data_IF_255099603825
#
_entry.id   IF_255099603825
#
_cell.length_a   1.000
_cell.length_b   1.000
_cell.length_c   1.000
_cell.angle_alpha   90.00
_cell.angle_beta   90.00
_cell.angle_gamma   90.00
#
_symmetry.space_group_name_H-M   'P 1'
#
loop_
_entity.id
_entity.type
_entity.pdbx_description
1 polymer ?
#
# COMPACT_ATOMS: atom_id res chain seq x y z
N UNK A 1 -1.43 1.66 13.51
CA UNK A 1 -0.45 0.74 12.98
C UNK A 1 -0.39 -0.74 13.90
N UNK A 2 -0.39 -0.80 14.73
CA UNK A 2 -0.86 -2.01 15.89
C UNK A 2 -1.69 -3.32 14.81
N UNK A 3 -2.88 -2.43 14.85
CA UNK A 3 -4.13 -3.30 14.11
C UNK A 3 -3.56 -3.68 12.73
N UNK A 4 -3.07 -2.72 11.39
CA UNK A 4 -2.43 -3.18 10.33
C UNK A 4 -1.84 -4.39 10.39
N UNK A 5 -0.47 -4.36 11.35
CA UNK A 5 0.03 -5.77 11.36
C UNK A 5 -0.73 -7.08 11.56
N UNK A 6 -1.76 -6.50 12.57
CA UNK A 6 -2.55 -8.08 12.99
C UNK A 6 -3.20 -8.63 11.77
N UNK A 7 -3.77 -7.73 11.05
CA UNK A 7 -4.64 -8.04 10.43
C UNK A 7 -3.70 -8.88 9.04
N UNK A 8 -2.69 -8.23 8.70
CA UNK A 8 -1.75 -8.44 7.71
C UNK A 8 -1.49 -9.88 8.46
N UNK A 9 -0.95 -10.32 9.30
CA UNK A 9 -0.71 -11.80 10.27
C UNK A 9 -2.12 -12.68 9.76
N UNK A 10 -3.28 -12.35 10.00
CA UNK A 10 -4.24 -12.92 9.79
C UNK A 10 -4.38 -13.76 8.66
N UNK A 11 -4.47 -12.29 7.68
CA UNK A 11 -4.36 -12.99 5.69
C UNK A 11 -3.52 -14.12 5.40
N UNK A 12 -2.18 -13.77 5.90
CA UNK A 12 -1.08 -14.59 5.89
C UNK A 12 -0.93 -15.84 6.21
N UNK A 13 -1.63 -15.84 7.52
CA UNK A 13 -2.07 -17.41 8.17
C UNK A 13 -3.00 -17.91 7.82
N UNK A 14 -4.11 -17.50 7.12
CA UNK A 14 -4.79 -17.68 6.11
C UNK A 14 -4.70 -18.48 4.42
N UNK A 15 -3.67 -17.66 3.82
CA UNK A 15 -3.31 -18.09 2.66
C UNK A 15 -2.31 -19.39 3.15
N UNK A 16 -1.72 -19.44 4.11
CA UNK A 16 -0.56 -20.53 4.28
C UNK A 16 -1.21 -21.80 4.94
N UNK A 17 -2.49 -22.04 5.80
CA UNK A 17 -3.02 -22.61 6.57
C UNK A 17 -4.41 -23.24 5.70
N UNK A 18 -4.33 -22.48 5.21
CA UNK A 18 -6.14 -22.97 4.56
C UNK A 18 -6.05 -23.80 3.62
N UNK A 19 -6.78 -24.97 3.18
CA UNK A 19 -7.30 -25.75 2.76
C UNK A 19 -7.38 -24.55 1.31
N UNK A 20 -6.75 -25.93 0.26
CA UNK A 20 -6.54 -25.53 -1.14
C UNK A 20 -7.59 -25.37 -1.97
N UNK A 21 -8.87 -24.36 -1.53
CA UNK A 21 -10.06 -24.27 -2.01
C UNK A 21 -10.28 -22.81 -2.82
N UNK A 22 -10.88 -22.96 -3.60
CA UNK A 22 -11.42 -21.56 -4.52
C UNK A 22 -12.55 -21.58 -5.33
N UNK A 23 -13.87 -20.91 -4.81
CA UNK A 23 -14.75 -20.63 -5.87
C UNK A 23 -14.67 -20.02 -6.99
N UNK A 24 -14.00 -19.37 -6.91
CA UNK A 24 -13.18 -18.25 -8.01
C UNK A 24 -13.21 -19.15 -9.21
N UNK A 25 -14.23 -18.06 -10.36
CA UNK A 25 -14.30 -19.31 -11.80
C UNK A 25 -12.82 -19.41 -13.01
N UNK A 26 -12.46 -18.24 -12.37
CA UNK A 26 -11.12 -18.47 -12.89
C UNK A 26 -9.73 -19.46 -12.29
N UNK A 27 -10.38 -20.28 -11.99
CA UNK A 27 -9.62 -21.16 -11.50
C UNK A 27 -9.74 -22.36 -13.05
N UNK A 28 -10.49 -22.56 -13.29
CA UNK A 28 -10.64 -23.28 -14.46
C UNK A 28 -10.52 -23.17 -15.62
N UNK A 29 -10.45 -21.54 -15.69
CA UNK A 29 -9.68 -21.08 -17.03
C UNK A 29 -8.18 -21.02 -16.97
N UNK A 30 -7.80 -20.70 -15.80
CA UNK A 30 -6.62 -20.76 -15.48
C UNK A 30 -5.92 -22.47 -15.86
N UNK A 31 -6.42 -23.09 -15.56
CA UNK A 31 -6.06 -24.24 -15.36
C UNK A 31 -6.12 -25.18 -16.57
N UNK A 32 -7.36 -24.30 -17.62
CA UNK A 32 -7.20 -24.98 -18.99
C UNK A 32 -6.32 -24.47 -19.89
N UNK A 33 -5.84 -22.78 -19.21
CA UNK A 33 -4.70 -22.73 -20.50
C UNK A 33 -3.82 -22.85 -19.96
N UNK A 34 -2.98 -23.22 -18.61
CA UNK A 34 -2.03 -24.05 -18.07
C UNK A 34 -1.68 -25.37 -18.94
N UNK A 35 -2.58 -26.04 -18.91
CA UNK A 35 -2.75 -27.33 -19.69
C UNK A 35 -2.45 -27.17 -21.32
N UNK A 36 -3.32 -26.56 -21.86
CA UNK A 36 -2.57 -26.17 -23.39
C UNK A 36 -1.41 -25.56 -23.33
N UNK A 37 -0.58 -24.59 -23.04
CA UNK A 37 0.40 -24.30 -22.71
C UNK A 37 1.22 -25.20 -22.63
N UNK A 38 1.41 -26.13 -21.39
CA UNK A 38 1.86 -27.50 -21.25
C UNK A 38 2.08 -28.33 -22.50
N UNK A 39 0.72 -28.30 -23.30
CA UNK A 39 0.69 -29.60 -24.49
C UNK A 39 1.35 -28.93 -25.93
N UNK A 40 1.40 -27.41 -25.88
CA UNK A 40 2.09 -26.83 -26.93
C UNK A 40 3.31 -27.01 -26.25
N UNK A 41 3.70 -27.13 -25.53
CA UNK A 41 5.54 -26.94 -25.11
C UNK A 41 6.13 -28.31 -25.17
N UNK A 42 5.02 -29.68 -25.01
CA UNK A 42 5.62 -31.21 -24.87
C UNK A 42 4.80 -32.05 -26.02
N UNK A 43 5.58 -32.20 -27.39
CA UNK A 43 5.07 -33.66 -27.70
C UNK A 43 5.24 -34.60 -27.85
N UNK A 44 5.45 -35.09 -26.24
CA UNK A 44 6.13 -36.46 -26.52
C UNK A 44 5.13 -37.11 -25.56
N UNK A 45 5.01 -38.30 -25.44
CA UNK A 45 4.61 -39.89 -25.34
C UNK A 45 5.07 -39.58 -23.67
N UNK A 46 4.53 -39.37 -22.67
CA UNK A 46 4.73 -39.92 -21.70
C UNK A 46 3.66 -40.69 -20.60
N UNK A 47 4.53 -41.56 -19.53
CA UNK A 47 3.87 -42.22 -18.56
C UNK A 47 3.19 -42.11 -18.02
N UNK A 48 2.17 -42.65 -17.29
CA UNK A 48 0.70 -42.55 -16.75
C UNK A 48 1.54 -41.44 -15.34
N UNK A 49 2.41 -41.98 -14.84
CA UNK A 49 3.22 -41.55 -13.56
C UNK A 49 3.27 -39.84 -13.97
N UNK A 50 4.29 -39.72 -15.35
CA UNK A 50 4.60 -38.40 -15.10
C UNK A 50 3.36 -37.18 -15.73
N UNK A 51 1.93 -37.66 -16.49
CA UNK A 51 1.28 -37.10 -16.43
C UNK A 51 0.47 -36.67 -15.14
N UNK A 52 0.36 -37.59 -14.10
CA UNK A 52 -0.47 -37.25 -12.87
C UNK A 52 0.49 -36.00 -12.29
N UNK A 53 1.78 -36.31 -12.44
CA UNK A 53 2.77 -35.65 -11.27
C UNK A 53 2.60 -33.66 -12.01
N UNK A 54 2.18 -34.24 -13.59
CA UNK A 54 2.04 -32.91 -14.30
C UNK A 54 0.61 -32.22 -14.06
N UNK A 55 -0.52 -33.13 -13.72
CA UNK A 55 -1.47 -32.49 -13.43
C UNK A 55 -1.79 -31.77 -12.14
N UNK A 56 -1.21 -32.53 -10.98
CA UNK A 56 -1.08 -32.16 -9.58
C UNK A 56 -0.56 -30.07 -10.13
N UNK A 57 0.98 -30.47 -10.89
CA UNK A 57 1.51 -29.48 -10.94
C UNK A 57 0.83 -28.10 -11.65
N UNK A 58 -0.46 -28.27 -12.36
CA UNK A 58 -1.11 -27.86 -12.93
C UNK A 58 -2.04 -27.24 -12.55
N UNK A 59 -2.59 -27.89 -11.50
CA UNK A 59 -3.81 -27.46 -10.17
C UNK A 59 -3.10 -26.93 -9.81
N UNK A 60 -2.12 -27.43 -9.17
CA UNK A 60 -1.42 -25.92 -8.31
C UNK A 60 -0.74 -24.69 -8.48
N UNK A 61 0.14 -24.76 -9.46
CA UNK A 61 0.25 -23.36 -10.56
C UNK A 61 -1.11 -22.63 -10.62
N UNK A 62 -2.36 -22.96 -11.11
CA UNK A 62 -3.45 -22.64 -11.38
C UNK A 62 -4.37 -22.27 -10.10
N UNK A 63 -4.31 -22.60 -8.93
CA UNK A 63 -4.91 -22.06 -7.53
C UNK A 63 -4.02 -20.96 -7.13
N UNK A 64 -2.49 -20.84 -6.98
CA UNK A 64 -1.80 -20.08 -6.68
C UNK A 64 -1.53 -18.64 -7.43
N UNK A 65 -1.96 -18.85 -8.84
CA UNK A 65 -2.54 -17.84 -9.36
C UNK A 65 -3.50 -17.18 -8.39
N UNK A 66 -4.61 -17.44 -8.62
CA UNK A 66 -5.54 -16.92 -8.05
C UNK A 66 -5.94 -16.72 -6.51
N UNK A 67 -4.84 -17.32 -5.60
CA UNK A 67 -4.77 -17.49 -4.29
C UNK A 67 -3.49 -15.82 -4.40
N UNK A 68 -2.75 -15.69 -4.94
CA UNK A 68 -1.99 -14.70 -4.58
C UNK A 68 -2.72 -13.27 -5.52
N UNK A 69 -3.80 -13.26 -6.34
CA UNK A 69 -4.60 -12.23 -6.43
C UNK A 69 -5.41 -11.75 -5.33
N UNK A 70 -5.66 -12.63 -4.92
CA UNK A 70 -6.90 -13.08 -3.53
C UNK A 70 -5.94 -11.96 -2.42
N UNK A 71 -5.02 -12.74 -2.32
CA UNK A 71 -4.40 -11.96 -0.96
C UNK A 71 -3.82 -10.30 -1.70
N UNK A 72 -3.39 -10.14 -2.71
CA UNK A 72 -3.22 -8.57 -3.07
C UNK A 72 -4.08 -7.52 -2.82
N UNK A 73 -5.24 -8.46 -3.22
CA UNK A 73 -6.85 -7.46 -3.07
C UNK A 73 -6.85 -7.31 -1.69
N UNK A 74 -6.85 -8.40 -0.72
CA UNK A 74 -7.30 -8.37 0.63
C UNK A 74 -5.81 -7.68 1.67
N UNK A 75 -4.46 -7.35 1.13
CA UNK A 75 -3.97 -6.20 1.35
C UNK A 75 -4.26 -4.84 1.25
N UNK A 76 -4.49 -4.76 0.34
CA UNK A 76 -4.83 -3.26 -0.50
C UNK A 76 -6.14 -3.06 0.92
N UNK A 77 -7.36 -3.88 0.27
CA UNK A 77 -8.65 -3.23 0.60
C UNK A 77 -8.90 -3.42 2.53
N UNK A 78 -8.12 -4.47 3.20
CA UNK A 78 -8.43 -4.66 4.54
C UNK A 78 -7.17 -4.31 5.27
N UNK A 79 -5.52 -3.64 4.77
CA UNK A 79 -4.72 -3.08 5.43
C UNK A 79 -4.04 -2.30 5.19
N UNK A 80 -4.42 -1.48 3.98
CA UNK A 80 -4.28 0.02 3.76
C UNK A 80 -5.09 0.69 3.43
N UNK A 81 -6.20 0.36 3.02
CA UNK A 81 -7.17 1.39 2.83
C UNK A 81 -8.10 1.25 4.30
N UNK A 82 -8.05 0.68 5.13
CA UNK A 82 -8.80 0.50 5.75
C UNK A 82 -8.37 0.83 7.19
N UNK A 83 -7.31 0.31 7.66
CA UNK A 83 -6.20 0.00 8.62
C UNK A 83 -5.51 1.27 8.84
N UNK A 84 -4.87 2.12 7.38
CA UNK A 84 -4.06 2.96 7.22
C UNK A 84 -4.93 4.46 6.89
N UNK A 85 -5.46 3.87 5.90
CA UNK A 85 -6.71 5.29 5.19
C UNK A 85 -7.94 5.55 5.85
N UNK A 86 -8.10 4.82 6.47
CA UNK A 86 -9.81 4.20 6.84
C UNK A 86 -9.73 5.55 7.97
N UNK A 87 -10.99 5.51 8.57
CA UNK A 87 -11.36 6.57 9.82
C UNK A 87 -11.14 6.02 10.93
N UNK A 88 -10.06 5.28 11.45
CA UNK A 88 -9.37 5.06 12.69
C UNK A 88 -7.88 4.97 12.08
N UNK A 89 -7.71 5.16 11.25
CA UNK A 89 -6.19 5.39 10.48
C UNK A 89 -5.50 6.12 10.29
N UNK A 90 -4.16 6.19 10.50
CA UNK A 90 -3.41 6.94 11.02
C UNK A 90 -3.00 8.73 9.79
N UNK A 91 -4.07 8.30 9.03
CA UNK A 91 -3.91 9.38 7.71
C UNK A 91 -5.55 10.43 8.59
N UNK A 92 -5.97 10.08 9.13
CA UNK A 92 -7.41 10.76 9.71
C UNK A 92 -6.43 12.13 10.99
N UNK A 93 -4.98 11.42 11.35
CA UNK A 93 -4.74 12.96 12.40
C UNK A 93 -4.12 14.05 11.53
N UNK A 94 -4.36 14.09 10.14
CA UNK A 94 -4.17 15.35 9.43
C UNK A 94 -5.43 15.50 8.36
N UNK A 95 -6.66 15.51 9.08
CA UNK A 95 -7.79 15.92 8.51
C UNK A 95 -8.07 17.59 9.12
N UNK A 96 -8.38 18.53 8.22
CA UNK A 96 -8.23 19.98 8.73
C UNK A 96 -9.50 19.99 9.51
N UNK A 97 -10.43 18.85 9.90
CA UNK A 97 -11.27 18.91 11.48
C UNK A 97 -10.17 18.99 12.60
N UNK A 98 -9.62 17.83 12.31
CA UNK A 98 -8.38 17.75 13.62
C UNK A 98 -7.11 18.77 13.58
N UNK A 99 -6.79 18.82 13.12
CA UNK A 99 -6.12 20.52 12.83
C UNK A 99 -6.56 21.19 13.44
N UNK A 100 -8.08 21.92 12.99
CA UNK A 100 -8.66 22.58 13.50
C UNK A 100 -9.03 22.49 15.14
N UNK A 101 -9.02 21.59 15.32
CA UNK A 101 -9.17 21.15 16.88
C UNK A 101 -7.75 21.45 17.75
N UNK A 102 -6.62 21.60 17.23
CA UNK A 102 -5.16 21.20 17.98
C UNK A 102 -5.31 22.51 18.48
N UNK A 103 -4.88 22.58 19.67
CA UNK A 103 -4.49 23.91 20.28
C UNK A 103 -3.18 24.73 19.74
N UNK A 104 -3.54 26.01 19.94
CA UNK A 104 -2.09 26.69 19.60
C UNK A 104 -1.03 25.91 19.82
N UNK A 105 -0.14 25.51 20.97
CA UNK A 105 0.81 25.39 21.42
C UNK A 105 1.51 24.10 20.98
N UNK A 106 0.57 22.81 20.38
CA UNK A 106 0.60 21.77 20.03
C UNK A 106 0.79 21.89 18.45
N UNK A 107 0.41 23.44 17.69
CA UNK A 107 0.39 23.91 16.38
C UNK A 107 2.01 24.86 16.19
N UNK A 108 2.47 25.45 17.39
CA UNK A 108 3.80 25.81 17.82
C UNK A 108 4.75 24.78 17.72
N UNK A 109 4.47 23.53 18.22
CA UNK A 109 5.29 22.55 18.42
C UNK A 109 5.40 21.86 16.93
N UNK A 110 4.56 21.97 16.26
CA UNK A 110 4.25 21.15 14.87
C UNK A 110 5.09 21.92 13.81
N UNK A 111 4.35 22.93 13.78
CA UNK A 111 4.31 24.01 12.63
C UNK A 111 5.59 25.74 12.73
N UNK A 112 5.54 25.72 14.50
CA UNK A 112 6.66 27.02 14.53
C UNK A 112 7.76 26.91 14.06
N UNK A 113 7.85 28.12 13.82
CA UNK A 113 9.77 28.20 13.62
C UNK A 113 10.68 28.33 14.26
N UNK A 114 11.61 27.90 14.28
CA UNK A 114 13.01 27.57 15.82
C UNK A 114 13.15 29.29 15.40
N UNK A 115 14.04 29.09 16.31
CA UNK A 115 14.44 30.84 17.04
C UNK A 115 15.54 31.31 15.97
N UNK A 116 16.18 30.29 15.07
CA UNK A 116 17.00 30.71 14.30
C UNK A 116 16.34 31.38 12.67
N UNK A 117 15.31 30.71 12.15
CA UNK A 117 14.70 30.79 11.06
C UNK A 117 13.84 31.94 11.29
N UNK A 118 12.85 32.23 12.80
CA UNK A 118 13.07 33.25 13.07
C UNK A 118 13.09 34.76 12.92
N UNK A 119 14.47 34.52 13.50
CA UNK A 119 15.93 35.51 13.88
C UNK A 119 16.24 36.13 12.44
N UNK A 120 16.60 35.27 11.85
CA UNK A 120 16.91 35.15 10.14
C UNK A 120 15.78 35.70 9.36
N UNK A 121 14.50 35.11 9.74
CA UNK A 121 12.99 35.94 9.23
C UNK A 121 13.04 37.35 9.41
N UNK A 122 13.37 37.51 11.27
CA UNK A 122 13.56 39.60 11.17
C UNK A 122 14.10 40.06 10.37
N UNK A 123 15.23 39.25 10.37
CA UNK A 123 16.59 40.64 9.79
C UNK A 123 16.36 40.66 8.27
N UNK A 124 16.06 39.28 7.86
CA UNK A 124 15.83 39.81 5.95
C UNK A 124 14.26 40.44 5.81
N UNK A 125 13.46 40.64 6.44
CA UNK A 125 12.18 41.81 6.65
C UNK A 125 12.61 42.94 6.40
N UNK A 126 13.62 43.17 7.88
CA UNK A 126 14.18 44.53 8.21
C UNK A 126 15.03 45.26 6.98
N UNK A 127 15.87 44.23 6.18
CA UNK A 127 16.34 44.77 4.91
C UNK A 127 15.57 45.27 3.45
N UNK A 128 14.89 43.79 3.46
CA UNK A 128 13.39 44.29 2.52
C UNK A 128 13.13 46.02 2.45
N UNK A 129 12.52 45.73 3.91
CA UNK A 129 11.91 47.32 4.40
C UNK A 129 13.12 48.97 4.20
N UNK A 130 14.11 48.46 4.47
CA UNK A 130 15.33 49.02 4.27
C UNK A 130 15.61 49.66 2.71
N UNK A 131 15.65 48.44 2.09
CA UNK A 131 15.96 48.70 0.72
C UNK A 131 14.46 49.08 -0.20
N UNK A 132 13.62 49.47 0.27
CA UNK A 132 12.44 49.73 0.00
C UNK A 132 12.55 50.96 -0.29
N UNK A 133 12.18 51.09 0.85
CA UNK A 133 12.34 53.11 1.30
C UNK A 133 13.49 53.38 0.73
N UNK A 134 14.42 52.80 0.51
CA UNK A 134 15.90 53.45 -0.27
C UNK A 134 15.30 53.72 -1.47
N UNK A 135 14.58 52.81 -2.34
CA UNK A 135 14.49 52.94 -3.88
C UNK A 135 12.96 53.85 -3.55
N UNK A 136 12.22 54.43 -3.21
CA UNK A 136 11.49 55.34 -2.85
C UNK A 136 12.16 56.58 -2.81
N UNK A 137 12.89 57.05 -1.91
CA UNK A 137 14.14 58.22 -2.20
C UNK A 137 15.00 58.16 -3.52
N UNK A 138 15.19 57.07 -4.37
CA UNK A 138 15.74 57.48 -5.53
C UNK A 138 14.39 57.98 -7.01
N UNK A 139 13.70 57.43 -6.50
CA UNK A 139 12.49 57.62 -7.71
C UNK A 139 11.81 58.87 -7.37
#
# INVERSE_FOLDING_TARGET
>A
MANAMEQLRTLLKDERRGPLQTVNHYFADNLAATREERFLSKLKKRSNDEQAVDDIHDILKSFYKVAMKRFNDNVVVQVVERCILGDEGAFQALTPEIIGDMSDRALEDIAGENYAISSARNELVSKIDRFQRGMEITR
#
